data_IF_712874694235
#
_entry.id   IF_712874694235
#
_cell.length_a   1.000
_cell.length_b   1.000
_cell.length_c   1.000
_cell.angle_alpha   90.00
_cell.angle_beta   90.00
_cell.angle_gamma   90.00
#
_symmetry.space_group_name_H-M   'P 1'
#
loop_
_entity.id
_entity.type
_entity.pdbx_description
1 polymer ?
#
# COMPACT_ATOMS: atom_id res chain seq x y z
N UNK A 1 7.22 4.09 12.64
CA UNK A 1 8.27 3.40 11.62
C UNK A 1 7.83 3.62 10.54
N UNK A 2 8.59 3.48 9.73
CA UNK A 2 8.33 3.05 8.05
C UNK A 2 8.09 1.88 8.39
N UNK A 3 7.02 1.56 7.59
CA UNK A 3 6.94 0.02 7.23
C UNK A 3 7.51 -0.26 5.74
N UNK A 4 8.29 -1.77 5.71
CA UNK A 4 9.23 -2.09 4.24
C UNK A 4 8.63 -1.71 2.84
N UNK A 5 7.34 -2.38 2.93
CA UNK A 5 6.54 -2.30 2.00
C UNK A 5 6.34 -0.80 1.29
N UNK A 6 5.68 0.23 2.04
CA UNK A 6 5.88 1.67 2.11
C UNK A 6 6.77 2.69 1.46
N UNK A 7 7.81 1.82 1.97
CA UNK A 7 8.80 2.27 1.53
C UNK A 7 9.28 2.34 0.20
N UNK A 8 9.35 0.54 0.08
CA UNK A 8 9.69 -0.05 -1.22
C UNK A 8 8.54 0.78 -2.46
N UNK A 9 7.14 1.01 -2.21
CA UNK A 9 6.28 1.15 -2.99
C UNK A 9 6.47 2.59 -3.38
N UNK A 10 7.18 3.29 -2.20
CA UNK A 10 6.84 4.69 -2.43
C UNK A 10 7.40 5.56 -3.96
N UNK A 11 8.46 5.57 -4.68
CA UNK A 11 9.17 5.92 -5.44
C UNK A 11 8.86 5.19 -6.97
N UNK A 12 8.08 4.02 -6.80
CA UNK A 12 7.23 3.13 -8.03
C UNK A 12 5.68 3.82 -8.09
N UNK A 13 5.19 4.73 -7.15
CA UNK A 13 3.53 5.11 -7.35
C UNK A 13 3.52 5.09 -9.14
N UNK A 14 4.29 6.46 -9.38
CA UNK A 14 3.91 6.36 -11.03
C UNK A 14 4.05 5.32 -12.03
N UNK A 15 4.50 3.88 -11.54
CA UNK A 15 4.39 2.63 -12.69
C UNK A 15 2.64 2.19 -12.63
N UNK A 16 3.15 0.79 -13.73
CA UNK A 16 1.86 0.62 -14.05
C UNK A 16 0.86 -0.07 -12.69
N UNK A 17 -0.56 -0.26 -12.03
CA UNK A 17 -0.90 -0.40 -11.13
C UNK A 17 -1.04 -1.75 -11.39
N UNK A 18 -0.83 -2.46 -12.03
CA UNK A 18 -0.62 -3.61 -11.68
C UNK A 18 0.83 -4.83 -11.77
N UNK A 19 1.95 -4.01 -12.19
CA UNK A 19 2.92 -3.76 -11.87
C UNK A 19 3.14 -4.02 -9.92
N UNK A 20 2.71 -3.05 -9.21
CA UNK A 20 2.42 -2.32 -8.01
C UNK A 20 1.81 -3.60 -7.65
N UNK A 21 0.52 -4.16 -7.96
CA UNK A 21 -0.17 -5.26 -7.36
C UNK A 21 0.88 -6.20 -7.57
N UNK A 22 1.21 -6.53 -8.12
CA UNK A 22 1.98 -7.50 -8.46
C UNK A 22 3.81 -7.92 -7.11
N UNK A 23 4.06 -6.85 -7.05
CA UNK A 23 4.70 -6.64 -5.68
C UNK A 23 3.86 -6.58 -4.31
N UNK A 24 2.74 -6.21 -4.60
CA UNK A 24 1.99 -6.46 -2.91
C UNK A 24 1.56 -8.01 -3.07
N UNK A 25 1.33 -8.58 -4.44
CA UNK A 25 1.09 -10.11 -4.56
C UNK A 25 2.02 -10.95 -3.93
N UNK A 26 3.47 -10.67 -4.11
CA UNK A 26 4.31 -10.71 -3.39
C UNK A 26 4.80 -11.20 -2.41
N UNK A 27 4.70 -9.99 -1.40
CA UNK A 27 4.51 -9.80 -0.31
C UNK A 27 3.27 -10.33 0.62
N UNK A 28 2.10 -10.57 -0.08
CA UNK A 28 1.08 -11.67 -0.12
C UNK A 28 1.37 -12.77 0.49
N UNK A 29 2.38 -13.48 -0.23
CA UNK A 29 2.63 -14.66 -0.13
C UNK A 29 4.11 -14.78 0.72
N UNK A 30 4.89 -14.15 1.08
CA UNK A 30 5.98 -13.75 1.82
C UNK A 30 5.63 -13.88 3.58
N UNK A 31 4.53 -13.02 2.94
CA UNK A 31 3.71 -12.83 5.17
C UNK A 31 3.75 -13.88 5.65
N UNK A 32 4.29 -13.95 7.05
CA UNK A 32 4.16 -15.43 7.79
C UNK A 32 2.84 -14.95 8.86
N UNK A 33 1.57 -14.53 8.88
CA UNK A 33 0.88 -14.80 9.25
C UNK A 33 -0.67 -14.27 8.37
N UNK A 34 -1.87 -15.30 8.87
CA UNK A 34 -2.92 -15.03 8.18
C UNK A 34 -3.35 -13.52 8.23
N UNK A 35 -2.91 -12.92 9.34
CA UNK A 35 -3.41 -11.36 9.33
C UNK A 35 -2.55 -10.36 8.93
N UNK A 36 -1.23 -10.72 8.56
CA UNK A 36 -0.46 -9.96 7.44
C UNK A 36 -1.09 -10.18 6.35
N UNK A 37 -1.08 -11.47 5.65
CA UNK A 37 -1.65 -11.77 4.45
C UNK A 37 -2.95 -10.64 4.05
N UNK A 38 -4.13 -10.80 5.11
CA UNK A 38 -5.29 -10.02 4.70
C UNK A 38 -5.19 -9.10 4.72
N UNK A 39 -4.16 -8.39 5.97
CA UNK A 39 -3.77 -6.49 5.62
C UNK A 39 -3.31 -6.37 4.37
N UNK A 40 -2.28 -6.89 3.56
CA UNK A 40 -1.49 -6.99 2.34
C UNK A 40 -2.29 -6.70 1.30
N UNK A 41 -3.81 -8.01 1.26
CA UNK A 41 -4.31 -8.06 0.24
C UNK A 41 -5.82 -7.19 0.00
N UNK A 42 -6.19 -6.96 1.90
CA UNK A 42 -6.69 -5.06 1.55
C UNK A 42 -6.04 -3.75 1.62
N UNK A 43 -4.98 -3.42 1.61
CA UNK A 43 -3.92 -2.67 1.33
C UNK A 43 -3.62 -3.03 -0.35
N UNK A 44 -3.43 -4.16 -0.68
CA UNK A 44 -3.46 -4.01 -2.67
C UNK A 44 -4.52 -3.99 -3.31
N UNK A 45 -5.87 -3.99 -2.33
CA UNK A 45 -7.35 -3.67 -3.24
C UNK A 45 -7.11 -2.21 -3.16
N UNK A 46 -6.60 -1.70 -2.16
CA UNK A 46 -7.13 0.23 -2.13
C UNK A 46 -5.92 0.98 -3.07
N UNK A 47 -4.46 0.19 -3.40
CA UNK A 47 -3.47 0.91 -4.04
C UNK A 47 -4.25 1.81 -5.27
N UNK A 48 -4.98 0.93 -5.79
CA UNK A 48 -5.32 1.73 -7.31
C UNK A 48 -6.39 3.19 -7.00
N UNK A 49 -7.12 3.00 -5.51
CA UNK A 49 -7.47 4.60 -5.11
C UNK A 49 -6.43 5.43 -4.80
N UNK A 50 -5.21 4.92 -4.17
CA UNK A 50 -4.33 5.75 -3.69
C UNK A 50 -3.55 6.33 -5.01
N UNK A 51 -3.04 5.65 -6.12
CA UNK A 51 -2.69 6.07 -7.16
C UNK A 51 -3.39 7.23 -7.91
N UNK A 52 -4.90 7.05 -8.44
CA UNK A 52 -5.28 7.94 -8.53
C UNK A 52 -5.18 9.14 -7.54
N UNK A 53 -5.36 9.18 -6.56
CA UNK A 53 -5.28 10.62 -5.89
C UNK A 53 -4.13 11.11 -6.06
N UNK A 54 -2.87 10.51 -5.91
CA UNK A 54 -1.85 10.91 -6.47
C UNK A 54 -1.57 11.35 -8.13
N UNK A 55 -2.08 11.03 -8.75
CA UNK A 55 -2.31 11.28 -10.14
C UNK A 55 -3.26 12.46 -10.14
N UNK A 56 -4.25 12.71 -9.50
CA UNK A 56 -5.15 13.91 -9.32
C UNK A 56 -4.89 15.54 -8.78
N UNK A 57 -3.59 15.31 -8.22
CA UNK A 57 -3.29 16.56 -7.61
C UNK A 57 -2.49 16.99 -8.75
N UNK A 58 -2.83 18.21 -8.68
CA UNK A 58 -2.20 19.79 -9.48
C UNK A 58 -0.89 19.74 -9.27
N UNK A 59 -0.43 19.67 -8.33
CA UNK A 59 1.65 19.16 -8.17
C UNK A 59 1.36 18.08 -7.39
N UNK A 60 2.72 17.65 -8.31
CA UNK A 60 2.83 15.86 -7.48
C UNK A 60 3.59 15.73 -6.55
N UNK A 61 3.19 15.23 -5.16
CA UNK A 61 3.51 14.92 -4.04
C UNK A 61 4.94 14.38 -4.24
N UNK A 62 5.63 14.90 -3.22
CA UNK A 62 7.31 14.39 -2.55
C UNK A 62 7.13 12.42 -2.48
N UNK A 63 8.40 11.93 -2.34
CA UNK A 63 8.23 10.37 -1.92
C UNK A 63 7.73 10.54 -1.07
N UNK A 64 8.51 11.44 0.07
CA UNK A 64 7.49 11.53 1.84
C UNK A 64 6.43 11.76 1.84
N UNK A 65 5.60 12.35 0.73
CA UNK A 65 4.23 12.38 1.48
C UNK A 65 3.67 11.22 0.39
N UNK A 66 4.19 10.29 -0.20
CA UNK A 66 3.93 9.26 -1.14
C UNK A 66 3.89 8.17 0.43
N UNK A 67 4.82 7.63 0.94
CA UNK A 67 5.64 7.09 1.66
C UNK A 67 4.27 7.45 2.84
N UNK A 68 4.14 8.57 3.36
CA UNK A 68 3.31 8.63 4.70
C UNK A 68 1.88 7.92 4.37
N UNK A 69 1.27 8.60 3.18
CA UNK A 69 0.36 8.00 2.43
C UNK A 69 -0.16 6.84 2.22
N UNK A 70 0.77 5.49 1.85
CA UNK A 70 0.78 4.45 2.05
C UNK A 70 0.93 3.85 3.36
N UNK A 71 1.70 4.12 4.64
CA UNK A 71 1.33 3.94 6.09
C UNK A 71 0.13 4.28 6.39
N UNK A 72 -0.54 4.91 6.12
CA UNK A 72 -1.50 5.42 6.67
C UNK A 72 -2.88 4.78 5.75
N UNK A 73 -2.39 4.28 4.49
CA UNK A 73 -3.68 3.08 3.99
C UNK A 73 -3.45 1.73 4.62
N UNK A 74 -2.05 1.16 4.82
CA UNK A 74 -1.43 0.21 5.67
C UNK A 74 -1.94 -0.05 7.03
N UNK A 75 -1.93 1.12 7.62
CA UNK A 75 -2.57 1.06 9.10
C UNK A 75 -3.98 0.84 8.96
N UNK A 76 -4.75 1.73 8.47
CA UNK A 76 -6.13 1.87 8.06
C UNK A 76 -6.73 0.16 7.72
N UNK A 77 -6.00 -0.31 6.75
CA UNK A 77 -6.14 -2.04 6.64
C UNK A 77 -6.18 -2.81 7.37
N UNK A 78 -4.72 -2.81 8.72
CA UNK A 78 -4.57 -3.45 9.61
C UNK A 78 -5.17 -3.38 10.45
N UNK A 79 -6.11 -1.84 10.99
CA UNK A 79 -7.25 -1.78 11.43
C UNK A 79 -8.78 -2.56 11.64
N UNK A 80 -8.96 -2.86 10.01
CA UNK A 80 -9.94 -3.63 9.60
C UNK A 80 -9.83 -5.02 9.71
N UNK A 81 -8.45 -5.81 9.38
CA UNK A 81 -8.46 -6.95 9.58
C UNK A 81 -8.83 -7.16 11.01
N UNK A 82 -8.20 -6.69 12.23
CA UNK A 82 -8.24 -6.78 14.00
C UNK A 82 -9.90 -6.88 14.19
N UNK A 83 -10.61 -6.17 13.35
CA UNK A 83 -12.00 -5.51 13.64
C UNK A 83 -12.78 -6.86 13.09
N UNK A 84 -12.76 -7.82 12.20
CA UNK A 84 -13.52 -8.68 11.41
C UNK A 84 -12.90 -10.40 11.60
N UNK A 85 -12.36 -10.15 12.92
CA UNK A 85 -11.45 -11.63 13.29
C UNK A 85 -11.94 -11.46 14.63
#
# INVERSE_FOLDING_TARGET
MAHPLAQYLAPLMDQDLDELRAIVARWVVEAPTELERNRYRLFGAELGAVQRRIQARSTPPTQEEIEIALLAVLAISGRQVASAG
#
